data_IF_186760003856
#
_entry.id   IF_186760003856
#
_cell.length_a   1.000
_cell.length_b   1.000
_cell.length_c   1.000
_cell.angle_alpha   90.00
_cell.angle_beta   90.00
_cell.angle_gamma   90.00
#
_symmetry.space_group_name_H-M   'P 1'
#
loop_
_entity.id
_entity.type
_entity.pdbx_description
1 polymer ?
#
# COMPACT_ATOMS: atom_id res chain seq x y z
N UNK A 1 -3.21 -25.89 -3.91
CA UNK A 1 -3.54 -25.23 -3.80
C UNK A 1 -3.37 -24.04 -4.87
N UNK A 2 -3.60 -23.63 -5.72
CA UNK A 2 -3.01 -22.39 -6.44
C UNK A 2 -2.67 -21.19 -5.19
N UNK A 3 -1.45 -20.88 -5.47
CA UNK A 3 -0.95 -19.34 -4.45
C UNK A 3 -1.16 -18.00 -5.36
N UNK A 4 -2.30 -17.39 -4.79
CA UNK A 4 -2.49 -15.77 -5.54
C UNK A 4 -1.59 -15.58 -6.02
N UNK A 5 -1.93 -14.58 -6.91
CA UNK A 5 -0.30 -13.86 -7.38
C UNK A 5 -0.69 -12.17 -7.51
N UNK A 6 0.39 -11.69 -6.74
CA UNK A 6 0.59 -10.47 -6.60
C UNK A 6 1.80 -9.46 -7.71
N UNK A 7 1.71 -8.42 -7.86
CA UNK A 7 2.68 -7.57 -8.74
C UNK A 7 3.88 -7.95 -8.26
N UNK A 8 4.22 -7.66 -6.28
CA UNK A 8 5.51 -7.98 -5.57
C UNK A 8 5.65 -9.40 -5.76
N UNK A 9 4.73 -10.15 -6.10
CA UNK A 9 5.38 -11.87 -6.45
C UNK A 9 5.85 -12.55 -7.92
N UNK A 10 5.06 -11.57 -8.65
CA UNK A 10 5.33 -11.64 -10.00
C UNK A 10 7.35 -10.83 -10.40
N UNK A 11 7.27 -10.16 -9.24
CA UNK A 11 8.83 -9.40 -9.50
C UNK A 11 9.83 -10.48 -9.09
N UNK A 12 9.63 -10.32 -7.91
CA UNK A 12 10.30 -11.66 -7.24
C UNK A 12 10.53 -12.70 -8.07
N UNK A 13 9.62 -13.40 -8.66
CA UNK A 13 9.62 -14.70 -9.83
C UNK A 13 10.80 -14.91 -10.93
N UNK A 14 10.25 -13.34 -11.68
CA UNK A 14 11.17 -12.78 -12.57
C UNK A 14 12.52 -12.51 -12.26
N UNK A 15 13.16 -12.05 -11.12
CA UNK A 15 14.20 -11.74 -10.66
C UNK A 15 14.76 -13.01 -10.27
N UNK A 16 14.31 -13.73 -9.18
CA UNK A 16 15.23 -15.02 -8.58
C UNK A 16 13.82 -15.72 -8.43
N UNK A 17 13.60 -17.23 -8.98
CA UNK A 17 13.32 -18.09 -9.31
C UNK A 17 13.24 -18.77 -7.87
N UNK A 18 14.43 -19.17 -7.51
CA UNK A 18 14.90 -19.75 -6.42
C UNK A 18 14.52 -19.12 -4.93
N UNK A 19 15.00 -17.37 -4.98
CA UNK A 19 13.83 -16.67 -4.02
C UNK A 19 12.22 -16.79 -3.72
N UNK A 20 11.46 -16.94 -4.90
CA UNK A 20 10.05 -16.67 -4.77
C UNK A 20 9.77 -18.11 -4.49
N UNK A 21 10.28 -19.20 -4.73
CA UNK A 21 10.22 -20.77 -4.18
C UNK A 21 10.63 -20.68 -2.51
N UNK A 22 11.50 -20.17 -2.27
CA UNK A 22 11.63 -20.21 -0.87
C UNK A 22 10.78 -19.76 -0.03
N UNK A 23 10.38 -18.04 -0.63
CA UNK A 23 9.82 -17.34 0.21
C UNK A 23 8.30 -17.99 0.09
N UNK A 24 7.72 -18.09 -0.86
CA UNK A 24 5.91 -18.20 -1.07
C UNK A 24 5.67 -19.46 -1.64
N UNK A 25 7.09 -21.16 -1.75
CA UNK A 25 6.28 -22.03 -1.93
C UNK A 25 6.44 -23.10 -0.83
N UNK A 26 7.91 -22.91 0.17
CA UNK A 26 8.57 -23.56 0.84
C UNK A 26 8.11 -22.76 2.51
N UNK A 27 7.87 -21.52 1.81
CA UNK A 27 7.73 -20.46 3.26
C UNK A 27 8.54 -20.02 4.40
N UNK A 28 9.84 -20.59 4.14
CA UNK A 28 11.14 -20.16 4.56
C UNK A 28 10.93 -19.00 5.68
N UNK A 29 11.06 -18.84 7.00
CA UNK A 29 10.87 -17.70 7.65
C UNK A 29 11.83 -16.69 7.40
N UNK A 30 11.67 -15.14 7.33
CA UNK A 30 12.48 -14.35 6.61
C UNK A 30 12.25 -12.97 7.49
N UNK A 31 13.20 -12.93 8.52
CA UNK A 31 13.22 -11.49 9.32
C UNK A 31 12.78 -10.21 8.39
N UNK A 32 11.92 -9.29 8.59
CA UNK A 32 11.72 -8.39 8.07
C UNK A 32 12.82 -7.05 8.59
N UNK A 33 13.37 -6.52 7.32
CA UNK A 33 14.34 -5.11 7.42
C UNK A 33 13.78 -4.24 8.03
N UNK A 34 15.02 -3.25 8.91
CA UNK A 34 14.25 -2.33 9.74
C UNK A 34 13.91 -1.35 8.64
N UNK A 35 14.30 -1.19 7.44
CA UNK A 35 13.73 0.14 6.74
C UNK A 35 12.10 -0.93 5.76
N UNK A 36 11.95 -1.94 5.51
CA UNK A 36 10.63 -2.63 5.59
C UNK A 36 9.70 -2.82 6.41
N UNK A 37 10.19 -2.41 7.63
CA UNK A 37 9.14 -2.50 8.85
C UNK A 37 8.84 -0.81 8.78
N UNK A 38 9.79 0.21 8.72
CA UNK A 38 9.06 1.35 8.94
C UNK A 38 8.39 1.67 7.92
N UNK A 39 8.64 1.30 6.51
CA UNK A 39 7.40 1.87 5.27
C UNK A 39 6.69 1.30 5.57
N UNK A 40 6.35 0.26 6.04
CA UNK A 40 5.19 -0.26 6.99
C UNK A 40 3.85 0.32 7.92
N UNK A 41 5.39 0.75 8.88
CA UNK A 41 4.45 1.89 9.28
C UNK A 41 4.35 3.23 8.63
N UNK A 42 4.88 3.88 7.86
CA UNK A 42 4.44 4.89 7.09
C UNK A 42 2.77 5.03 6.84
N UNK A 43 3.29 3.49 5.64
CA UNK A 43 1.75 3.26 5.53
C UNK A 43 0.29 3.37 5.81
N UNK A 44 0.66 2.78 6.68
CA UNK A 44 0.05 2.67 8.28
C UNK A 44 -0.35 4.12 8.44
N UNK A 45 0.72 4.54 8.82
CA UNK A 45 -0.11 6.24 9.45
C UNK A 45 -0.83 6.74 8.53
N UNK A 46 -0.19 6.68 7.19
CA UNK A 46 -0.88 7.69 5.82
C UNK A 46 -2.01 6.80 5.70
N UNK A 47 -2.64 5.76 5.79
CA UNK A 47 -3.81 4.94 5.35
C UNK A 47 -4.60 5.83 6.64
N UNK A 48 -4.65 5.70 7.84
CA UNK A 48 -5.00 6.44 9.20
C UNK A 48 -5.32 7.84 9.11
N UNK A 49 -4.15 8.30 8.68
CA UNK A 49 -4.41 9.83 8.25
C UNK A 49 -5.58 10.09 7.41
N UNK A 50 -5.65 9.64 6.28
CA UNK A 50 -6.33 9.88 5.28
C UNK A 50 -7.82 9.90 5.63
N UNK A 51 -8.10 7.99 6.34
CA UNK A 51 -9.34 8.10 6.64
C UNK A 51 -9.82 8.82 7.59
N UNK A 52 -8.88 9.32 8.48
CA UNK A 52 -9.33 10.29 9.78
C UNK A 52 -10.01 11.73 8.74
N UNK A 53 -9.58 12.28 7.81
CA UNK A 53 -9.72 13.28 7.40
C UNK A 53 -11.40 12.72 6.18
N UNK A 54 -11.33 11.94 5.87
CA UNK A 54 -12.49 11.45 5.36
C UNK A 54 -13.72 12.12 6.36
N UNK A 55 -13.43 11.15 7.11
CA UNK A 55 -14.64 10.86 8.09
C UNK A 55 -14.80 12.31 9.35
N UNK A 56 -13.91 13.09 9.28
CA UNK A 56 -13.94 14.42 9.92
C UNK A 56 -14.49 15.50 8.80
N UNK A 57 -14.22 15.50 7.88
CA UNK A 57 -14.68 16.02 6.21
C UNK A 57 -13.25 17.02 6.79
N UNK A 58 -12.25 17.01 7.14
CA UNK A 58 -10.80 17.81 6.91
C UNK A 58 -10.22 17.69 5.59
N UNK A 59 -9.60 18.73 5.36
CA UNK A 59 -8.63 18.60 4.12
C UNK A 59 -7.29 18.59 4.71
N UNK A 60 -6.73 19.08 6.34
CA UNK A 60 -5.15 18.89 6.68
C UNK A 60 -5.99 18.76 8.12
N UNK A 61 -5.36 18.41 8.64
CA UNK A 61 -4.87 18.25 10.47
C UNK A 61 -3.36 17.65 11.27
N UNK A 62 -3.09 19.03 11.19
CA UNK A 62 -1.92 18.85 11.51
C UNK A 62 -1.55 18.08 13.06
N UNK A 63 -2.20 18.45 13.72
CA UNK A 63 -2.67 17.94 15.36
C UNK A 63 -2.72 16.32 15.67
N UNK A 64 -3.26 16.04 14.84
CA UNK A 64 -3.50 14.48 14.56
C UNK A 64 -2.55 13.74 14.30
N UNK A 65 -2.22 14.26 13.12
CA UNK A 65 -0.76 13.71 12.27
C UNK A 65 0.27 13.56 13.34
N UNK A 66 0.50 14.63 14.28
CA UNK A 66 1.28 15.02 15.12
C UNK A 66 1.29 13.72 16.26
N UNK A 67 0.09 13.37 16.79
CA UNK A 67 -0.05 12.21 17.49
C UNK A 67 -0.17 11.04 17.31
N UNK A 68 -0.55 10.71 15.87
CA UNK A 68 -0.59 9.57 15.32
C UNK A 68 1.17 8.92 14.95
N UNK A 69 2.22 10.06 14.74
CA UNK A 69 3.32 9.63 14.13
C UNK A 69 4.02 9.00 15.21
N UNK A 70 3.38 9.43 16.44
CA UNK A 70 3.91 8.55 17.86
C UNK A 70 3.18 6.89 18.12
N UNK A 71 2.04 6.44 17.79
CA UNK A 71 1.68 5.43 17.35
C UNK A 71 2.22 4.62 16.43
N UNK A 72 3.05 3.77 17.61
CA UNK A 72 3.79 2.56 16.74
C UNK A 72 2.85 1.50 16.76
N UNK A 73 1.73 1.21 17.34
CA UNK A 73 0.97 -0.38 17.59
C UNK A 73 0.22 -0.76 16.56
N UNK A 74 0.19 0.54 15.18
CA UNK A 74 -0.12 0.27 14.15
C UNK A 74 0.49 -0.78 13.62
N UNK A 75 1.83 -1.51 14.14
CA UNK A 75 2.28 -2.38 13.12
C UNK A 75 2.14 -3.33 14.42
N UNK A 76 3.23 -4.80 14.06
CA UNK A 76 3.15 -5.50 14.97
C UNK A 76 4.94 -5.54 15.07
N UNK A 77 5.39 -5.30 14.32
CA UNK A 77 6.99 -5.37 14.72
C UNK A 77 7.41 -4.61 15.58
N UNK A 78 8.27 -4.70 16.17
CA UNK A 78 8.96 -3.38 16.77
C UNK A 78 10.02 -2.70 15.53
N UNK A 79 10.07 -1.22 15.46
CA UNK A 79 10.96 -0.97 15.02
C UNK A 79 12.01 -0.03 16.00
N UNK A 80 13.37 -0.18 14.87
CA UNK A 80 14.99 -0.25 15.55
C UNK A 80 14.21 2.04 15.97
N UNK A 81 14.86 2.69 16.70
CA UNK A 81 14.80 3.95 17.22
C UNK A 81 15.14 5.01 15.88
N UNK A 82 16.51 4.67 15.53
CA UNK A 82 16.72 5.54 14.22
C UNK A 82 16.31 5.57 13.01
N UNK A 83 15.56 4.47 12.60
CA UNK A 83 14.27 4.17 11.57
C UNK A 83 12.94 5.10 11.88
N UNK A 84 12.90 5.22 13.14
CA UNK A 84 11.58 5.55 13.71
C UNK A 84 11.53 6.91 13.85
N UNK A 85 12.87 7.42 13.72
CA UNK A 85 12.89 8.81 13.91
C UNK A 85 12.90 9.64 12.09
N UNK A 86 13.52 8.59 11.63
CA UNK A 86 13.17 9.10 9.87
C UNK A 86 11.94 8.93 9.69
N UNK A 87 11.22 7.67 9.70
CA UNK A 87 9.83 7.46 9.00
C UNK A 87 8.76 8.65 9.35
N UNK A 88 9.37 8.99 11.15
CA UNK A 88 8.10 10.34 11.70
C UNK A 88 8.58 11.45 10.67
N UNK A 89 9.47 12.24 10.31
CA UNK A 89 10.37 13.16 10.18
C UNK A 89 9.60 12.77 8.49
N UNK A 90 9.80 11.74 7.79
CA UNK A 90 8.88 11.63 6.58
C UNK A 90 7.73 11.69 6.39
N UNK A 91 7.24 10.72 7.36
CA UNK A 91 5.31 10.81 7.60
C UNK A 91 4.80 12.57 7.71
N UNK A 92 5.97 13.32 9.06
CA UNK A 92 4.65 14.53 8.81
C UNK A 92 5.54 15.84 7.35
N UNK A 93 6.67 15.25 7.08
CA UNK A 93 6.31 16.25 5.90
C UNK A 93 5.59 15.80 4.40
N UNK A 94 5.42 14.38 4.38
CA UNK A 94 4.30 14.02 3.67
C UNK A 94 3.00 15.12 4.42
N UNK A 95 2.37 14.81 5.50
CA UNK A 95 1.41 15.55 5.59
C UNK A 95 0.97 17.29 5.29
N UNK A 96 2.47 18.02 5.54
CA UNK A 96 2.79 19.39 5.02
C UNK A 96 1.99 19.15 3.91
N UNK A 97 3.03 18.09 2.85
CA UNK A 97 2.18 18.66 1.77
C UNK A 97 0.80 18.09 0.82
N UNK A 98 0.44 16.95 1.57
CA UNK A 98 -1.04 16.61 1.51
C UNK A 98 -1.94 17.47 2.13
N UNK A 99 -3.13 17.20 0.90
CA UNK A 99 -4.40 18.25 1.30
C UNK A 99 -5.30 16.89 0.70
N UNK A 100 -6.30 16.68 1.37
CA UNK A 100 -7.25 15.70 0.81
C UNK A 100 -8.18 16.54 -0.26
N UNK A 101 -8.35 16.23 -1.12
CA UNK A 101 -9.30 16.51 -2.76
C UNK A 101 -10.59 16.52 -2.18
N UNK A 102 -10.73 17.47 -2.88
CA UNK A 102 -12.48 17.36 -2.82
C UNK A 102 -13.20 16.07 -3.69
N UNK A 103 -13.27 15.04 -3.85
CA UNK A 103 -13.15 14.18 -5.07
C UNK A 103 -13.75 13.01 -3.38
N UNK A 104 -14.09 12.10 -4.01
CA UNK A 104 -14.40 10.41 -3.67
C UNK A 104 -12.71 9.96 -3.06
N UNK A 105 -12.57 9.92 -1.85
CA UNK A 105 -11.30 9.02 -1.86
C UNK A 105 -11.26 7.63 -1.21
N UNK A 106 -10.53 6.37 -1.99
CA UNK A 106 -10.82 5.42 -1.43
C UNK A 106 -9.17 5.17 -0.47
N UNK A 107 -9.13 4.48 0.61
CA UNK A 107 -7.53 3.87 1.16
C UNK A 107 -7.27 2.55 1.20
N UNK A 108 -6.17 2.18 0.98
CA UNK A 108 -5.84 0.86 1.56
C UNK A 108 -6.62 -0.30 0.93
N UNK A 109 -7.24 -0.08 -0.46
CA UNK A 109 -8.20 -0.92 -1.36
C UNK A 109 -7.43 -1.79 -1.61
N UNK A 110 -8.06 -3.20 -0.86
CA UNK A 110 -8.04 -4.70 -1.40
C UNK A 110 -8.94 -4.62 -2.90
N UNK A 111 -8.27 -5.71 -3.69
CA UNK A 111 -8.75 -6.10 -5.30
C UNK A 111 -8.20 -7.35 -5.20
N UNK A 112 -9.42 -7.87 -6.02
CA UNK A 112 -8.89 -9.14 -6.01
C UNK A 112 -9.87 -9.92 -7.58
N UNK A 113 -8.92 -10.94 -8.14
CA UNK A 113 -9.75 -10.67 -9.55
C UNK A 113 -9.77 -12.85 -9.19
N UNK A 114 -10.44 -13.29 -10.04
CA UNK A 114 -10.38 -15.15 -10.33
C UNK A 114 -9.80 -15.27 -11.28
N UNK A 115 -9.78 -16.32 -12.14
CA UNK A 115 -9.04 -16.59 -13.18
C UNK A 115 -9.83 -16.44 -14.75
N UNK A 116 -10.90 -16.14 -14.66
CA UNK A 116 -11.81 -15.57 -15.15
C UNK A 116 -11.79 -13.88 -15.75
N UNK A 117 -11.16 -12.95 -14.63
CA UNK A 117 -10.20 -11.66 -14.45
C UNK A 117 -11.99 -10.98 -14.09
N UNK A 118 -12.54 -12.00 -13.58
CA UNK A 118 -13.95 -11.02 -12.37
C UNK A 118 -13.37 -10.72 -11.00
N UNK A 119 -14.07 -9.82 -10.54
CA UNK A 119 -14.01 -9.46 -9.16
C UNK A 119 -14.71 -10.52 -8.08
N UNK A 120 -13.49 -10.91 -7.29
CA UNK A 120 -13.71 -11.32 -6.63
C UNK A 120 -13.47 -11.33 -4.88
N UNK A 121 -13.62 -12.21 -3.64
CA UNK A 121 -13.35 -12.00 -2.48
C UNK A 121 -11.82 -11.78 -2.46
N UNK A 122 -11.46 -11.05 -1.63
CA UNK A 122 -10.16 -10.56 -1.64
C UNK A 122 -9.41 -12.83 -0.78
N UNK A 123 -10.14 -13.30 0.04
CA UNK A 123 -9.82 -14.63 1.01
C UNK A 123 -10.57 -15.68 0.02
N UNK A 124 -11.27 -15.18 -1.47
CA UNK A 124 -11.73 -16.92 -2.09
C UNK A 124 -10.67 -17.73 -2.85
N UNK A 125 -10.71 -19.08 -2.61
CA UNK A 125 -10.16 -19.99 -3.38
C UNK A 125 -10.30 -20.02 -4.89
N UNK A 126 -9.98 -19.46 -5.19
CA UNK A 126 -10.98 -18.83 -6.54
C UNK A 126 -10.04 -17.68 -7.38
N UNK A 127 -8.99 -16.70 -6.17
CA UNK A 127 -8.73 -15.35 -6.49
C UNK A 127 -7.51 -16.28 -7.06
N UNK A 128 -7.18 -15.94 -8.26
CA UNK A 128 -6.08 -15.61 -8.79
C UNK A 128 -4.86 -14.24 -8.62
N UNK A 129 -5.48 -12.96 -8.71
CA UNK A 129 -4.32 -12.12 -8.86
C UNK A 129 -5.12 -11.34 -7.56
N UNK A 130 -4.41 -10.87 -6.46
CA UNK A 130 -4.27 -9.59 -5.59
C UNK A 130 -3.60 -8.66 -5.82
N UNK A 131 -4.34 -7.14 -5.31
CA UNK A 131 -3.36 -6.01 -5.47
C UNK A 131 -4.15 -5.04 -4.49
N UNK A 132 -2.91 -4.69 -3.41
CA UNK A 132 -3.32 -3.44 -2.54
C UNK A 132 -3.20 -2.13 -3.07
N UNK A 133 -3.81 -1.39 -2.96
CA UNK A 133 -3.87 0.02 -3.30
C UNK A 133 -3.82 1.11 -2.03
N UNK A 134 -2.85 1.84 -2.15
CA UNK A 134 -2.66 3.01 -0.53
C UNK A 134 -4.17 3.64 -1.36
N UNK A 135 -3.94 4.49 -1.96
CA UNK A 135 -5.08 5.29 -2.45
C UNK A 135 -5.50 5.84 -3.52
N UNK A 136 -6.79 5.66 -3.88
CA UNK A 136 -7.78 5.87 -4.98
C UNK A 136 -8.30 7.44 -4.85
N UNK A 137 -7.95 7.66 -5.66
CA UNK A 137 -8.64 9.06 -5.95
C UNK A 137 -10.15 8.97 -6.78
N UNK A 138 -10.85 9.01 -7.28
CA UNK A 138 -12.52 8.75 -7.74
C UNK A 138 -13.26 10.33 -8.33
N UNK A 139 -12.59 11.47 -9.18
CA UNK A 139 -13.31 12.46 -9.60
C UNK A 139 -14.70 11.62 -10.02
N UNK A 140 -15.65 12.22 -10.08
CA UNK A 140 -16.71 12.27 -10.88
C UNK A 140 -16.47 12.52 -12.26
N UNK A 141 -16.99 11.65 -13.51
CA UNK A 141 -16.70 11.75 -14.76
C UNK A 141 -15.63 11.73 -15.25
N UNK A 142 -14.01 11.78 -14.86
CA UNK A 142 -13.14 11.63 -15.04
C UNK A 142 -11.97 10.21 -14.83
N UNK A 143 -10.77 10.93 -15.13
CA UNK A 143 -9.99 9.72 -14.69
C UNK A 143 -10.06 8.83 -13.18
N UNK A 144 -9.88 7.94 -13.00
CA UNK A 144 -9.29 7.34 -11.53
C UNK A 144 -7.91 7.78 -11.18
N UNK A 145 -7.68 8.35 -10.47
CA UNK A 145 -5.95 8.49 -9.73
C UNK A 145 -5.70 7.46 -8.80
N UNK A 146 -4.62 6.68 -8.74
CA UNK A 146 -3.79 5.53 -8.38
C UNK A 146 -2.91 6.30 -7.33
N UNK A 147 -2.73 5.73 -6.22
CA UNK A 147 -1.14 6.54 -5.64
C UNK A 147 -0.67 5.05 -5.23
N UNK A 148 0.98 4.80 -5.01
CA UNK A 148 0.96 3.83 -4.61
C UNK A 148 2.34 4.58 -3.83
N UNK A 149 2.52 4.60 -2.62
CA UNK A 149 3.44 5.50 -1.91
C UNK A 149 5.25 4.76 -1.88
N UNK A 150 5.68 5.22 -1.68
CA UNK A 150 7.35 4.71 -1.30
C UNK A 150 7.65 5.51 -0.53
N UNK A 151 8.73 5.04 0.55
CA UNK A 151 9.72 5.06 1.15
C UNK A 151 11.41 4.90 1.11
N UNK A 152 11.44 4.24 0.35
CA UNK A 152 12.76 4.44 -0.39
C UNK A 152 13.59 5.47 -0.24
N UNK A 153 14.67 5.95 0.15
CA UNK A 153 16.10 7.10 -0.06
C UNK A 153 15.44 7.63 -1.42
N UNK A 154 15.73 6.93 -2.39
CA UNK A 154 15.74 7.42 -3.69
C UNK A 154 14.50 7.42 -4.14
N UNK A 155 13.71 8.06 -5.22
CA UNK A 155 12.82 7.42 -5.80
C UNK A 155 13.32 6.21 -6.84
N UNK A 156 13.14 4.85 -6.64
CA UNK A 156 13.11 4.10 -8.28
C UNK A 156 12.67 4.41 -9.71
N UNK A 157 13.57 4.32 -10.76
CA UNK A 157 13.27 4.16 -11.95
C UNK A 157 11.80 3.78 -12.17
N UNK A 158 10.85 5.13 -12.46
CA UNK A 158 9.18 4.66 -12.74
C UNK A 158 9.04 3.33 -13.24
N UNK A 159 8.77 2.18 -13.16
CA UNK A 159 8.22 0.91 -14.07
C UNK A 159 6.71 1.02 -13.91
N UNK A 160 5.92 1.40 -15.15
CA UNK A 160 4.71 1.37 -15.05
C UNK A 160 3.47 0.31 -14.54
N UNK A 161 4.31 -1.20 -14.80
CA UNK A 161 3.72 -2.18 -14.72
C UNK A 161 3.03 -2.40 -13.68
N UNK A 162 2.89 -1.82 -12.64
CA UNK A 162 2.86 -1.85 -10.65
C UNK A 162 1.41 -1.14 -11.12
N UNK A 163 1.60 -0.06 -11.84
CA UNK A 163 0.19 1.02 -11.87
C UNK A 163 -0.58 0.80 -12.56
N UNK A 164 -0.36 0.13 -14.23
CA UNK A 164 -1.27 -0.46 -14.82
C UNK A 164 -2.19 -1.80 -14.48
N UNK A 165 -1.23 -2.69 -13.51
CA UNK A 165 -2.08 -3.81 -12.59
C UNK A 165 -3.22 -3.32 -12.06
N UNK A 166 -2.49 -1.96 -11.26
CA UNK A 166 -4.11 -1.19 -10.57
C UNK A 166 -4.83 -1.09 -11.27
N UNK A 167 -4.27 -0.07 -12.43
CA UNK A 167 -5.63 0.74 -12.71
C UNK A 167 -6.63 -0.62 -13.42
N UNK A 168 -6.01 -1.61 -14.17
CA UNK A 168 -6.34 -2.81 -14.75
C UNK A 168 -7.78 -3.11 -13.57
N UNK A 169 -7.41 -3.50 -12.52
CA UNK A 169 -7.64 -4.43 -11.41
C UNK A 169 -9.00 -3.12 -10.97
N UNK A 170 -8.71 -1.87 -11.10
CA UNK A 170 -9.62 -1.14 -10.36
C UNK A 170 -10.88 -0.72 -11.44
N UNK A 171 -10.57 -1.20 -12.96
CA UNK A 171 -10.88 -0.21 -13.69
C UNK A 171 -12.56 -1.80 -13.26
N UNK A 172 -11.95 -2.30 -13.43
CA UNK A 172 -12.88 -3.71 -13.53
C UNK A 172 -13.60 -3.85 -12.05
N UNK A 173 -13.21 -3.74 -11.17
CA UNK A 173 -14.18 -3.63 -10.20
C UNK A 173 -14.98 -2.41 -9.91
N UNK A 174 -15.04 -1.48 -10.76
CA UNK A 174 -15.92 -0.35 -11.01
C UNK A 174 -17.33 -1.02 -11.15
#
# INVERSE_FOLDING_TARGET
MLTAVSFSRVQLFDACKLAYKLRHIDKVPEPKSAPLIGGSLFHAWAEKYVAHLIETKRQTDLEMAQELSKDQTVIKETIPFEVLEDIQALFLKWVESFVLPGVPVKVEQELALDRDFVPCNWFDKATLIRAKIDRVEQPPGAELVIHDYKTSRALPEYKPLQGKTYAYMKNVDL
#
